data_IF_966068234623
#
_entry.id   IF_966068234623
#
_cell.length_a   1.000
_cell.length_b   1.000
_cell.length_c   1.000
_cell.angle_alpha   90.00
_cell.angle_beta   90.00
_cell.angle_gamma   90.00
#
_symmetry.space_group_name_H-M   'P 1'
#
loop_
_entity.id
_entity.type
_entity.pdbx_description
1 polymer ?
#
# COMPACT_ATOMS: atom_id res chain seq x y z
N UNK A 1 64.36 -18.50 -16.68
CA UNK A 1 63.35 -18.02 -15.26
C UNK A 1 62.72 -17.09 -15.46
N UNK A 2 62.77 -16.12 -16.92
CA UNK A 2 62.13 -14.87 -16.57
C UNK A 2 60.52 -14.82 -16.74
N UNK A 3 59.97 -16.08 -17.55
CA UNK A 3 58.64 -15.66 -17.71
C UNK A 3 57.58 -16.42 -16.83
N UNK A 4 58.14 -17.47 -15.84
CA UNK A 4 57.39 -17.30 -14.93
C UNK A 4 57.14 -16.56 -13.72
N UNK A 5 58.09 -15.31 -13.25
CA UNK A 5 57.91 -14.70 -12.68
C UNK A 5 56.75 -13.61 -13.56
N UNK A 6 57.14 -13.25 -14.58
CA UNK A 6 55.80 -12.29 -15.36
C UNK A 6 54.20 -12.98 -14.86
N UNK A 7 53.96 -14.33 -15.24
CA UNK A 7 52.61 -14.79 -15.31
C UNK A 7 52.28 -14.98 -13.42
N UNK A 8 53.29 -14.46 -12.82
CA UNK A 8 52.82 -14.50 -11.27
C UNK A 8 52.44 -13.34 -10.87
N UNK A 9 52.61 -12.41 -11.72
CA UNK A 9 52.84 -10.83 -11.11
C UNK A 9 51.51 -10.59 -12.04
N UNK A 10 51.09 -10.62 -12.85
CA UNK A 10 49.63 -10.46 -13.89
C UNK A 10 49.11 -11.72 -13.03
N UNK A 11 48.90 -12.65 -12.83
CA UNK A 11 47.79 -13.31 -11.74
C UNK A 11 47.37 -13.27 -10.58
N UNK A 12 48.89 -12.14 -9.91
CA UNK A 12 48.76 -11.60 -8.43
C UNK A 12 47.96 -9.68 -9.00
N UNK A 13 48.06 -9.36 -9.92
CA UNK A 13 47.27 -8.29 -10.21
C UNK A 13 45.68 -8.67 -10.39
N UNK A 14 45.36 -9.64 -11.45
CA UNK A 14 44.62 -10.10 -12.07
C UNK A 14 43.58 -10.50 -10.39
N UNK A 15 43.92 -11.30 -9.31
CA UNK A 15 43.69 -11.74 -8.23
C UNK A 15 43.61 -10.16 -7.30
N UNK A 16 44.01 -9.53 -7.57
CA UNK A 16 44.15 -7.98 -6.80
C UNK A 16 42.71 -7.50 -7.38
N UNK A 17 42.36 -7.42 -8.78
CA UNK A 17 41.41 -6.59 -8.77
C UNK A 17 39.61 -7.96 -8.42
N UNK A 18 39.81 -8.72 -8.55
CA UNK A 18 38.81 -9.50 -8.01
C UNK A 18 38.18 -9.03 -7.05
N UNK A 19 39.18 -8.28 -5.89
CA UNK A 19 38.63 -7.89 -4.59
C UNK A 19 38.16 -6.71 -4.34
N UNK A 20 38.30 -6.03 -5.64
CA UNK A 20 37.78 -4.68 -5.73
C UNK A 20 36.35 -4.50 -6.16
N UNK A 21 35.03 -5.98 -6.02
CA UNK A 21 34.35 -6.05 -6.00
C UNK A 21 33.42 -5.49 -5.01
N UNK A 22 33.31 -3.83 -4.76
CA UNK A 22 32.36 -3.64 -4.01
C UNK A 22 31.20 -3.37 -4.14
N UNK A 23 30.31 -3.93 -2.82
CA UNK A 23 29.28 -4.41 -2.85
C UNK A 23 28.13 -2.90 -3.10
N UNK A 24 28.14 -2.72 -4.69
CA UNK A 24 27.00 -1.74 -4.95
C UNK A 24 26.06 -1.66 -3.80
N UNK A 25 26.20 -0.91 -2.55
CA UNK A 25 24.72 -0.67 -1.86
C UNK A 25 24.03 0.37 -3.11
N UNK A 26 22.68 -0.21 -3.61
CA UNK A 26 21.88 0.06 -4.54
C UNK A 26 21.63 1.07 -3.22
N UNK A 27 21.59 2.20 -3.56
CA UNK A 27 20.40 3.75 -2.39
C UNK A 27 19.22 3.15 -3.09
N UNK A 28 18.75 2.85 -1.69
CA UNK A 28 16.83 3.32 -2.23
C UNK A 28 16.68 4.64 -1.69
N UNK A 29 15.42 4.82 -2.22
CA UNK A 29 14.78 6.01 -2.20
C UNK A 29 13.24 5.99 -1.90
N UNK A 30 12.58 6.65 -0.94
CA UNK A 30 11.23 6.92 -0.53
C UNK A 30 10.98 7.87 -1.88
N UNK A 31 10.26 7.96 -2.72
CA UNK A 31 9.33 8.93 -3.55
C UNK A 31 8.44 9.76 -3.08
N UNK A 32 7.86 8.89 -3.13
CA UNK A 32 6.17 9.47 -2.78
C UNK A 32 4.94 8.47 -1.54
N UNK A 33 4.45 9.21 -1.04
CA UNK A 33 3.48 8.32 0.00
C UNK A 33 2.18 9.08 -0.49
N UNK A 34 1.24 7.85 0.14
CA UNK A 34 -0.34 8.06 -0.81
C UNK A 34 -1.21 7.51 0.19
N UNK A 35 -1.74 7.96 0.68
CA UNK A 35 -3.13 7.34 1.74
C UNK A 35 -4.31 7.53 1.24
N UNK A 36 -5.08 6.12 1.20
CA UNK A 36 -6.35 6.22 0.93
C UNK A 36 -7.34 5.42 1.76
N UNK A 37 -8.20 6.52 2.48
CA UNK A 37 -9.00 6.16 3.91
C UNK A 37 -10.15 5.50 2.64
N UNK A 38 -10.47 4.44 3.81
CA UNK A 38 -12.14 3.90 3.55
C UNK A 38 -12.66 3.35 4.70
N UNK A 39 -13.94 3.55 4.73
CA UNK A 39 -14.86 3.10 5.88
C UNK A 39 -14.04 2.47 6.95
N UNK A 40 -13.60 1.07 6.55
CA UNK A 40 -12.83 0.36 7.73
C UNK A 40 -11.90 0.00 7.59
N UNK A 41 -10.94 0.71 7.13
CA UNK A 41 -9.45 0.60 6.86
C UNK A 41 -8.80 1.57 6.50
N UNK A 42 -7.87 2.06 6.08
CA UNK A 42 -6.71 3.26 5.98
C UNK A 42 -5.90 2.33 5.25
N UNK A 43 -5.42 2.32 3.46
CA UNK A 43 -4.11 2.11 3.04
C UNK A 43 -3.39 2.87 2.58
N UNK A 44 -1.89 2.55 3.16
CA UNK A 44 -0.57 3.85 3.32
C UNK A 44 0.10 3.34 2.24
N UNK A 45 0.34 3.67 1.24
CA UNK A 45 1.49 2.93 0.36
C UNK A 45 2.92 3.89 0.24
N UNK A 46 3.75 3.67 0.27
CA UNK A 46 5.22 4.18 0.07
C UNK A 46 5.62 3.37 -0.93
N UNK A 47 5.61 4.83 -2.23
CA UNK A 47 6.69 4.28 -3.38
C UNK A 47 8.01 4.08 -2.95
N UNK A 48 8.80 3.37 -3.82
CA UNK A 48 10.20 3.48 -3.60
C UNK A 48 10.74 3.29 -4.99
N UNK A 49 12.46 3.42 -5.28
CA UNK A 49 12.84 3.55 -5.92
C UNK A 49 13.62 1.72 -6.57
N UNK A 50 13.40 0.83 -5.34
CA UNK A 50 14.27 -0.61 -5.44
C UNK A 50 12.78 -0.90 -4.46
N UNK A 51 13.24 -2.43 -4.49
CA UNK A 51 12.61 -3.50 -3.36
C UNK A 51 12.98 -2.89 -2.21
N UNK A 52 11.67 -2.74 -1.08
CA UNK A 52 12.17 -2.29 0.18
C UNK A 52 12.43 -3.51 1.47
N UNK A 53 13.84 -3.19 1.81
CA UNK A 53 14.08 -4.03 3.16
C UNK A 53 13.86 -2.95 4.47
N UNK A 54 13.08 -3.36 5.47
CA UNK A 54 12.46 -3.09 5.94
C UNK A 54 12.10 -3.71 7.56
N UNK A 55 12.05 -2.77 8.41
CA UNK A 55 11.35 -3.46 9.50
C UNK A 55 10.33 -2.80 10.22
N UNK A 56 9.87 -3.06 11.15
CA UNK A 56 8.31 -2.56 11.62
C UNK A 56 8.01 -2.92 13.23
N UNK A 57 7.69 -1.85 13.75
CA UNK A 57 7.60 -2.21 14.98
C UNK A 57 6.27 -0.93 15.63
N UNK A 58 5.20 -1.37 16.86
CA UNK A 58 4.41 -0.74 17.22
C UNK A 58 4.93 0.37 18.36
N UNK A 59 4.49 1.43 18.88
CA UNK A 59 5.12 1.95 20.12
C UNK A 59 3.64 2.52 21.04
N UNK A 60 3.56 2.10 22.02
CA UNK A 60 2.12 3.26 22.89
C UNK A 60 2.67 4.10 23.54
N UNK A 61 1.35 5.17 22.96
CA UNK A 61 1.79 6.22 24.51
C UNK A 61 2.32 6.82 23.69
N UNK A 62 2.17 7.99 22.88
CA UNK A 62 0.87 8.19 21.93
C UNK A 62 1.12 6.75 20.67
N UNK A 63 -0.06 5.70 20.23
CA UNK A 63 -0.10 5.22 19.06
C UNK A 63 0.98 5.28 18.34
N UNK A 64 1.59 4.75 17.99
CA UNK A 64 2.69 4.98 17.01
C UNK A 64 3.27 3.39 16.38
N UNK A 65 3.34 3.53 14.69
CA UNK A 65 3.17 2.64 13.80
C UNK A 65 4.98 3.16 13.27
N UNK A 66 5.90 2.52 13.21
CA UNK A 66 7.61 2.91 13.32
C UNK A 66 8.11 1.42 12.33
N UNK A 67 8.46 2.32 10.82
CA UNK A 67 8.83 1.30 9.52
C UNK A 67 10.35 2.26 9.88
N UNK A 68 11.44 0.90 9.69
CA UNK A 68 12.56 1.37 9.48
C UNK A 68 12.83 1.06 7.95
N UNK A 69 13.58 1.50 7.26
CA UNK A 69 14.22 1.14 5.67
C UNK A 69 15.24 1.34 5.72
N UNK A 70 16.12 0.34 5.55
CA UNK A 70 17.61 0.25 5.61
C UNK A 70 18.10 0.47 4.06
N UNK A 71 19.31 1.29 3.93
CA UNK A 71 19.87 1.98 2.68
C UNK A 71 18.94 2.94 1.89
N UNK A 72 18.26 3.45 2.91
CA UNK A 72 16.72 4.10 2.10
C UNK A 72 16.97 5.61 2.52
N UNK A 73 16.86 6.62 1.87
CA UNK A 73 16.60 8.22 1.91
C UNK A 73 15.11 8.27 1.55
N UNK A 74 14.25 9.59 2.27
CA UNK A 74 13.15 9.90 2.08
C UNK A 74 13.30 11.05 1.43
N UNK A 75 12.31 11.13 0.05
CA UNK A 75 12.12 12.14 -0.98
C UNK A 75 11.23 12.72 -0.76
N UNK A 76 9.92 11.91 -0.68
CA UNK A 76 8.59 11.68 -0.09
C UNK A 76 8.29 12.83 0.79
N UNK A 77 7.15 13.66 0.12
CA UNK A 77 6.23 14.63 1.35
C UNK A 77 5.36 13.71 2.07
N UNK A 78 5.90 13.98 3.43
CA UNK A 78 5.04 13.43 4.32
C UNK A 78 4.34 14.16 4.88
N UNK A 79 4.11 15.60 4.53
CA UNK A 79 2.67 15.82 5.56
C UNK A 79 1.55 16.75 4.31
N UNK A 80 1.61 16.66 3.27
CA UNK A 80 1.12 16.58 2.02
C UNK A 80 -0.30 15.69 1.52
N UNK A 81 0.47 14.45 2.32
CA UNK A 81 -0.12 12.87 1.93
C UNK A 81 -1.13 12.72 3.65
N UNK A 82 -1.58 13.41 3.96
CA UNK A 82 -2.30 13.30 4.97
C UNK A 82 -3.52 14.33 4.56
N UNK A 83 -3.98 14.18 3.97
CA UNK A 83 -5.59 15.04 3.48
C UNK A 83 -6.61 13.96 3.82
N UNK A 84 -6.82 14.60 4.79
CA UNK A 84 -8.95 13.92 5.27
C UNK A 84 -8.65 12.24 5.96
N UNK A 85 -7.72 11.73 6.71
CA UNK A 85 -7.61 10.20 7.51
C UNK A 85 -7.82 9.86 8.67
N UNK A 86 -8.60 9.91 9.25
CA UNK A 86 -9.11 9.93 10.88
C UNK A 86 -7.92 8.80 11.55
N UNK A 87 -7.29 7.83 10.74
CA UNK A 87 -6.80 6.87 11.69
C UNK A 87 -5.14 7.65 12.23
N UNK A 88 -4.75 7.99 10.82
CA UNK A 88 -3.02 8.49 10.38
C UNK A 88 -3.11 9.98 10.52
N UNK A 89 -2.58 10.53 12.25
CA UNK A 89 -2.20 11.86 12.42
C UNK A 89 -1.40 12.28 12.03
N UNK A 90 -0.24 12.01 11.94
CA UNK A 90 0.95 12.23 11.20
C UNK A 90 2.24 11.38 11.01
N UNK A 91 2.54 11.70 9.94
CA UNK A 91 3.87 10.60 9.17
C UNK A 91 4.75 11.67 9.28
N UNK A 92 5.91 11.17 9.96
CA UNK A 92 7.25 11.99 10.19
C UNK A 92 8.36 11.07 10.04
N UNK A 93 9.73 11.88 9.76
CA UNK A 93 11.23 11.03 9.99
C UNK A 93 11.31 11.06 11.36
N UNK A 94 12.47 9.76 11.76
CA UNK A 94 13.03 10.51 13.14
C UNK A 94 14.36 9.76 12.73
N UNK A 95 15.05 10.01 13.76
CA UNK A 95 16.53 9.62 14.24
C UNK A 95 16.33 7.81 14.07
N UNK A 96 17.10 6.82 13.46
CA UNK A 96 17.20 5.49 13.73
C UNK A 96 18.55 5.14 14.48
N UNK A 97 18.59 4.60 14.99
CA UNK A 97 19.95 3.84 15.86
C UNK A 97 20.92 3.23 14.62
N UNK A 98 20.75 2.60 13.90
CA UNK A 98 21.27 1.74 12.93
C UNK A 98 21.41 2.86 12.14
N UNK A 99 23.10 2.92 11.29
CA UNK A 99 23.26 3.69 9.90
C UNK A 99 22.52 3.38 8.98
N UNK A 100 22.80 4.47 8.42
CA UNK A 100 22.06 4.17 6.45
C UNK A 100 20.46 3.86 6.54
N UNK A 101 19.93 3.65 8.26
CA UNK A 101 18.46 3.82 7.77
C UNK A 101 17.55 4.80 8.04
N UNK A 102 17.06 5.12 7.24
CA UNK A 102 15.85 6.22 7.30
C UNK A 102 14.69 5.27 8.44
N UNK A 103 13.87 6.14 9.15
CA UNK A 103 12.86 5.90 10.57
C UNK A 103 12.03 7.08 9.89
N UNK A 104 10.67 5.97 9.59
CA UNK A 104 9.37 6.92 9.28
C UNK A 104 8.80 6.75 10.60
N UNK A 105 7.79 7.41 11.38
CA UNK A 105 6.85 7.40 12.16
C UNK A 105 5.42 8.01 11.83
N UNK A 106 4.51 6.86 11.79
CA UNK A 106 3.54 6.84 11.87
C UNK A 106 2.33 7.36 13.04
N UNK A 107 1.81 8.39 13.79
CA UNK A 107 1.14 8.42 14.94
C UNK A 107 -0.28 8.13 14.48
N UNK A 108 -1.00 7.51 15.38
CA UNK A 108 -2.05 6.69 14.58
C UNK A 108 -3.18 7.69 16.05
N UNK A 109 -4.34 7.31 15.37
CA UNK A 109 -5.37 8.30 16.54
C UNK A 109 -5.21 7.01 17.86
N UNK A 110 -5.80 5.60 17.02
CA UNK A 110 -5.68 4.80 18.03
C UNK A 110 -5.13 2.93 17.87
N UNK A 111 -5.25 2.45 18.78
CA UNK A 111 -4.56 1.07 18.21
C UNK A 111 -4.84 0.26 17.26
N UNK A 112 -4.95 0.02 16.29
CA UNK A 112 -5.32 -0.88 14.61
C UNK A 112 -4.70 -1.78 14.74
N UNK A 113 -5.31 -2.66 13.76
CA UNK A 113 -4.61 -4.12 13.40
C UNK A 113 -4.01 -3.83 12.01
N UNK A 114 -2.67 -3.95 12.08
CA UNK A 114 -1.88 -3.58 11.29
C UNK A 114 -1.47 -4.86 10.03
N UNK A 115 -1.66 -4.61 8.81
CA UNK A 115 -0.96 -5.64 7.81
C UNK A 115 0.63 -4.47 7.10
N UNK A 116 1.60 -5.46 7.22
CA UNK A 116 2.25 -4.49 6.21
C UNK A 116 3.18 -5.56 5.38
N UNK A 117 3.36 -5.08 4.13
CA UNK A 117 3.99 -6.12 2.81
C UNK A 117 4.28 -5.05 1.73
N UNK A 118 5.75 -6.31 0.63
CA UNK A 118 6.20 -5.09 0.20
C UNK A 118 4.88 -5.42 -1.26
N UNK A 119 4.82 -4.55 -2.28
CA UNK A 119 4.97 -5.03 -3.58
C UNK A 119 5.73 -4.91 -4.41
N UNK A 120 5.94 -5.84 -5.32
CA UNK A 120 7.01 -5.75 -6.77
C UNK A 120 6.18 -4.76 -7.68
N UNK A 121 7.15 -3.94 -8.81
CA UNK A 121 6.51 -3.17 -9.49
C UNK A 121 5.45 -3.67 -10.66
N UNK A 122 4.86 -3.40 -10.79
CA UNK A 122 3.40 -3.40 -11.60
C UNK A 122 2.87 -2.51 -12.72
N UNK A 123 2.69 -2.31 -13.89
CA UNK A 123 2.20 -1.76 -14.74
C UNK A 123 3.26 0.09 -14.90
N UNK A 124 2.78 1.37 -14.38
CA UNK A 124 2.98 2.33 -13.85
C UNK A 124 4.05 2.38 -12.59
N UNK A 125 3.55 1.44 -11.80
CA UNK A 125 3.86 1.73 -10.33
C UNK A 125 5.35 0.73 -10.08
N UNK A 126 6.13 1.62 -9.14
CA UNK A 126 7.54 0.87 -8.86
C UNK A 126 7.51 0.18 -7.88
N UNK A 127 8.36 -0.29 -6.75
CA UNK A 127 8.62 -0.93 -5.69
C UNK A 127 7.19 -0.57 -4.70
N UNK A 128 7.06 -1.00 -3.75
CA UNK A 128 6.02 -0.30 -3.14
C UNK A 128 6.08 -1.22 -1.43
N UNK A 129 5.68 -0.48 -0.72
CA UNK A 129 5.61 -0.47 0.77
C UNK A 129 3.91 -0.64 1.09
N UNK A 130 3.73 -1.42 1.23
CA UNK A 130 2.37 -1.24 1.70
C UNK A 130 1.61 -1.30 3.30
N UNK A 131 0.70 -0.79 3.51
CA UNK A 131 0.46 -0.52 4.94
C UNK A 131 -0.96 -0.60 5.41
N UNK A 132 -2.09 -1.58 5.53
CA UNK A 132 -2.98 -1.61 5.90
C UNK A 132 -3.44 -1.09 7.63
N UNK A 133 -4.04 -0.17 7.69
CA UNK A 133 -4.59 -0.15 9.08
C UNK A 133 -6.30 -0.73 9.31
N UNK A 134 -6.18 -1.56 9.86
CA UNK A 134 -8.02 -1.86 9.96
C UNK A 134 -8.22 -1.24 11.21
N UNK A 135 -9.75 -1.18 11.30
CA UNK A 135 -10.70 -1.13 12.78
C UNK A 135 -10.27 -2.18 13.66
N UNK A 136 -10.34 -2.50 14.63
CA UNK A 136 -10.57 -3.70 15.70
C UNK A 136 -12.03 -4.13 15.69
N UNK A 137 -13.43 -3.00 15.30
CA UNK A 137 -14.39 -3.26 15.95
C UNK A 137 -14.93 -3.57 14.37
N UNK A 138 -15.13 -3.39 13.00
CA UNK A 138 -15.50 -3.61 11.93
C UNK A 138 -16.79 -4.95 12.11
N UNK A 139 -18.06 -3.99 12.32
CA UNK A 139 -18.82 -4.75 13.07
C UNK A 139 -19.36 -5.77 10.97
N UNK A 140 -19.63 -7.27 11.42
CA UNK A 140 -19.98 -7.57 10.17
C UNK A 140 -21.30 -7.18 9.59
N UNK A 141 -21.26 -7.03 8.57
CA UNK A 141 -22.36 -6.66 7.48
C UNK A 141 -23.77 -7.51 8.47
N UNK A 142 -24.27 -6.78 8.38
CA UNK A 142 -25.49 -7.46 8.96
C UNK A 142 -26.37 -8.70 8.72
N UNK A 143 -26.16 -9.70 9.54
CA UNK A 143 -26.45 -11.27 9.38
C UNK A 143 -28.51 -11.03 9.09
N UNK A 144 -28.78 -10.74 7.46
CA UNK A 144 -30.28 -10.67 7.47
C UNK A 144 -30.58 -11.88 7.45
N UNK A 145 -31.95 -11.83 8.86
CA UNK A 145 -32.68 -12.61 9.38
C UNK A 145 -33.85 -13.14 7.87
N UNK A 146 -33.74 -14.36 7.26
CA UNK A 146 -34.75 -14.71 5.97
C UNK A 146 -36.12 -15.16 6.85
N UNK A 147 -36.42 -15.43 7.94
CA UNK A 147 -37.46 -16.03 8.70
C UNK A 147 -39.37 -15.63 8.17
N UNK A 148 -39.18 -14.02 7.53
CA UNK A 148 -40.68 -13.50 7.61
C UNK A 148 -41.21 -13.58 5.94
N UNK A 149 -40.64 -13.82 5.10
CA UNK A 149 -41.51 -13.77 3.89
C UNK A 149 -41.65 -12.21 3.33
N UNK A 150 -42.03 -12.53 1.90
CA UNK A 150 -41.74 -11.33 1.23
C UNK A 150 -40.91 -10.27 1.24
N UNK A 151 -39.95 -10.29 1.12
CA UNK A 151 -38.38 -10.13 1.17
C UNK A 151 -37.91 -8.86 -0.21
N UNK A 152 -37.23 -8.26 0.19
CA UNK A 152 -36.73 -7.18 -0.69
C UNK A 152 -35.32 -8.52 -1.49
N UNK A 153 -35.62 -8.38 -3.44
CA UNK A 153 -33.99 -9.11 -3.42
C UNK A 153 -33.05 -8.20 -3.29
N UNK A 154 -32.13 -8.68 -2.25
CA UNK A 154 -30.66 -8.14 -2.18
C UNK A 154 -29.96 -7.76 -3.55
N UNK A 155 -29.29 -7.00 -3.93
CA UNK A 155 -28.53 -6.96 -5.01
C UNK A 155 -27.47 -6.43 -4.75
N UNK A 156 -26.28 -7.10 -4.52
CA UNK A 156 -24.83 -6.69 -4.53
C UNK A 156 -24.17 -6.10 -5.55
N UNK A 157 -23.53 -5.17 -5.69
CA UNK A 157 -22.84 -4.52 -6.75
C UNK A 157 -21.55 -3.85 -6.31
N UNK A 158 -20.97 -4.61 -7.26
CA UNK A 158 -19.21 -4.38 -7.02
C UNK A 158 -18.93 -3.43 -8.11
N UNK A 159 -18.32 -2.18 -7.54
CA UNK A 159 -18.12 -1.19 -8.64
C UNK A 159 -16.21 -1.70 -8.55
N UNK A 160 -16.03 -2.19 -10.04
CA UNK A 160 -14.66 -2.58 -10.31
C UNK A 160 -13.65 -1.27 -10.31
N UNK A 161 -12.49 -1.61 -9.29
CA UNK A 161 -11.12 -1.01 -9.07
C UNK A 161 -11.55 -0.39 -8.37
N UNK A 162 -10.95 0.91 -7.91
CA UNK A 162 -10.52 1.81 -6.59
C UNK A 162 -9.47 1.98 -5.92
N UNK A 163 -9.07 3.29 -5.44
CA UNK A 163 -7.98 3.88 -4.30
C UNK A 163 -7.18 3.92 -5.50
N UNK A 164 -5.41 2.90 -4.86
CA UNK A 164 -4.41 3.13 -5.77
C UNK A 164 -4.79 2.22 -7.12
N UNK A 165 -5.88 1.18 -7.17
CA UNK A 165 -5.90 0.80 -8.52
C UNK A 165 -6.73 1.56 -9.27
N UNK A 166 -6.59 1.77 -10.26
CA UNK A 166 -7.45 3.03 -11.26
C UNK A 166 -8.37 2.25 -12.45
N UNK A 167 -7.75 1.10 -12.65
CA UNK A 167 -7.75 0.20 -13.93
C UNK A 167 -7.81 0.16 -14.67
N UNK A 168 -8.42 0.34 -15.97
CA UNK A 168 -7.85 0.89 -17.45
C UNK A 168 -7.86 2.52 -17.16
N UNK A 169 -6.89 2.89 -17.93
CA UNK A 169 -6.46 4.76 -18.38
C UNK A 169 -7.11 5.11 -19.78
N UNK A 170 -7.92 5.18 -19.63
CA UNK A 170 -8.11 6.15 -21.52
C UNK A 170 -7.28 7.00 -22.25
N UNK A 171 -7.61 6.84 -23.03
CA UNK A 171 -6.43 8.22 -23.88
C UNK A 171 -6.76 9.92 -23.48
N UNK A 172 -7.63 10.19 -23.22
CA UNK A 172 -8.52 11.71 -22.27
C UNK A 172 -7.25 11.53 -21.09
N UNK A 173 -7.31 10.90 -20.33
CA UNK A 173 -6.47 10.29 -18.76
C UNK A 173 -7.74 10.16 -17.85
N UNK A 174 -8.91 9.55 -18.44
CA UNK A 174 -10.10 8.93 -17.75
C UNK A 174 -9.49 7.74 -17.47
N UNK A 175 -10.29 7.72 -15.96
CA UNK A 175 -9.68 6.03 -14.98
C UNK A 175 -11.22 5.39 -14.99
N UNK A 176 -10.97 4.62 -15.09
CA UNK A 176 -12.05 3.45 -15.58
C UNK A 176 -12.73 3.38 -13.81
N UNK A 177 -11.88 3.32 -12.39
CA UNK A 177 -12.50 3.22 -11.26
C UNK A 177 -13.51 4.51 -11.16
N UNK A 178 -13.15 5.58 -11.52
CA UNK A 178 -14.23 6.82 -11.67
C UNK A 178 -15.21 6.33 -12.12
N UNK A 179 -15.87 5.96 -13.66
CA UNK A 179 -16.48 5.49 -14.44
C UNK A 179 -17.35 4.58 -13.90
N UNK A 180 -16.84 3.15 -13.57
CA UNK A 180 -17.61 2.04 -13.06
C UNK A 180 -18.34 2.44 -11.88
N UNK A 181 -17.77 3.49 -10.90
CA UNK A 181 -18.07 4.02 -9.55
C UNK A 181 -19.59 4.68 -9.69
N UNK A 182 -19.54 5.89 -10.86
CA UNK A 182 -20.85 6.08 -11.16
C UNK A 182 -21.63 5.95 -11.91
N UNK A 183 -21.01 4.53 -12.61
CA UNK A 183 -22.28 3.50 -12.64
C UNK A 183 -23.05 2.66 -12.00
N UNK A 184 -22.13 2.05 -10.89
CA UNK A 184 -22.85 1.39 -9.72
C UNK A 184 -23.80 2.19 -8.90
N UNK A 185 -23.45 3.67 -8.61
CA UNK A 185 -24.26 4.32 -8.11
C UNK A 185 -25.16 4.85 -8.55
N UNK A 186 -25.57 4.83 -9.69
CA UNK A 186 -26.61 5.01 -10.66
C UNK A 186 -27.40 4.04 -10.56
N UNK A 187 -26.54 3.04 -10.88
CA UNK A 187 -27.86 1.39 -10.89
C UNK A 187 -28.58 0.91 -9.23
N UNK A 188 -27.53 1.99 -8.34
CA UNK A 188 -27.97 1.34 -7.24
C UNK A 188 -29.25 2.00 -6.94
N UNK A 189 -29.11 3.84 -7.21
CA UNK A 189 -30.01 4.88 -7.38
C UNK A 189 -31.36 3.80 -7.62
N UNK A 190 -31.28 3.19 -9.27
CA UNK A 190 -32.14 2.52 -9.90
C UNK A 190 -32.99 1.45 -9.50
N UNK A 191 -32.25 1.03 -8.80
CA UNK A 191 -32.58 -0.41 -7.90
C UNK A 191 -33.57 0.03 -6.86
N UNK A 192 -32.56 0.80 -5.78
CA UNK A 192 -33.86 1.15 -4.37
C UNK A 192 -34.77 1.86 -4.36
N UNK A 193 -35.12 2.65 -6.32
CA UNK A 193 -36.70 3.09 -6.59
C UNK A 193 -37.53 1.93 -6.60
N UNK A 194 -37.05 0.57 -7.01
CA UNK A 194 -38.48 -0.69 -7.08
C UNK A 194 -38.79 -1.33 -6.04
N UNK A 195 -39.90 -0.96 -5.94
CA UNK A 195 -40.33 -1.63 -4.72
C UNK A 195 -39.89 -3.47 -4.90
N UNK A 196 -39.69 -3.82 -3.45
CA UNK A 196 -39.22 -5.74 -3.31
C UNK A 196 -37.70 -5.21 -3.93
N UNK A 197 -36.68 -4.01 -3.89
CA UNK A 197 -35.21 -4.49 -4.43
C UNK A 197 -34.67 -3.42 -3.62
N UNK A 198 -33.52 -4.21 -3.38
CA UNK A 198 -32.34 -3.72 -2.73
C UNK A 198 -30.93 -3.78 -2.80
N UNK A 199 -30.29 -2.40 -3.25
CA UNK A 199 -29.05 -2.27 -3.56
C UNK A 199 -27.94 -2.22 -2.53
N UNK A 200 -27.13 -3.25 -2.11
CA UNK A 200 -26.04 -3.41 -2.12
C UNK A 200 -24.69 -3.13 -1.93
N UNK A 201 -24.10 -1.95 -2.36
CA UNK A 201 -23.10 -1.40 -2.64
C UNK A 201 -21.74 -1.91 -2.34
N UNK A 202 -20.98 -2.94 -3.01
CA UNK A 202 -19.52 -3.23 -1.91
C UNK A 202 -18.39 -2.17 -1.75
N UNK A 203 -18.39 -1.44 -2.53
CA UNK A 203 -17.89 0.35 -2.36
C UNK A 203 -18.43 1.14 -3.06
N UNK A 204 -18.80 2.52 -2.11
CA UNK A 204 -19.32 3.33 -2.45
C UNK A 204 -18.94 4.88 -2.50
N UNK A 205 -17.55 4.51 -2.74
CA UNK A 205 -16.67 5.76 -2.98
C UNK A 205 -15.09 5.09 -3.12
N UNK A 206 -14.42 6.10 -4.00
CA UNK A 206 -12.73 6.06 -4.29
C UNK A 206 -12.14 5.30 -3.46
N UNK A 207 -11.54 3.67 -3.08
CA UNK A 207 -11.38 3.51 -1.90
C UNK A 207 -10.84 1.61 -2.69
N UNK A 208 -10.25 0.94 -2.66
CA UNK A 208 -9.39 0.00 -2.95
C UNK A 208 -10.34 -1.12 -2.21
N UNK A 209 -10.73 -2.25 -2.52
CA UNK A 209 -11.48 -2.94 -2.11
C UNK A 209 -10.35 -4.63 -2.13
N UNK A 210 -10.50 -4.91 -0.80
CA UNK A 210 -9.17 -6.40 -1.35
C UNK A 210 -10.09 -7.28 -1.34
N UNK A 211 -9.71 -7.85 -3.17
CA UNK A 211 -10.27 -9.18 -3.84
C UNK A 211 -9.89 -10.40 -2.73
N UNK A 212 -11.14 -11.08 -1.97
CA UNK A 212 -10.79 -11.83 -1.51
C UNK A 212 -10.33 -12.76 -2.39
N UNK A 213 -9.20 -13.17 -1.65
CA UNK A 213 -8.48 -14.37 -2.59
C UNK A 213 -9.17 -15.50 -1.08
N UNK A 214 -10.05 -16.37 -1.38
CA UNK A 214 -9.91 -17.37 -0.56
C UNK A 214 -8.27 -18.09 -0.91
N UNK A 215 -8.10 -18.37 0.22
CA UNK A 215 -6.93 -19.67 0.53
C UNK A 215 -7.28 -20.73 0.01
N UNK A 216 -6.81 -21.02 -1.33
CA UNK A 216 -6.35 -22.49 -1.54
C UNK A 216 -5.56 -22.98 -0.59
#
# INVERSE_FOLDING_TARGET
MHLSSIVKKLTAVFMLWLVYATAVNANNSIESVRIWPAPENTRIVFDLSNKPDFKYFSLKSPQRLVIDFKNSTNNAELMSAIKADRRVQKIRTSRSKEKGTTRLVLELAEDYRVSVFPLAPAGQYSDRLVIDLYDKNSQPIATYDNSKGKRDIVIAIVAGHGGEDPGSIGASGTYEKHVTLKIAQKLAHLINKKQGLKAVMIRSGDYYVLKFRGSK
#
